data_IF_869913422799
#
_entry.id   IF_869913422799
#
_cell.length_a   1.000
_cell.length_b   1.000
_cell.length_c   1.000
_cell.angle_alpha   90.00
_cell.angle_beta   90.00
_cell.angle_gamma   90.00
#
_symmetry.space_group_name_H-M   'P 1'
#
loop_
_entity.id
_entity.type
_entity.pdbx_description
1 polymer ?
#
# COMPACT_ATOMS: atom_id res chain seq x y z
N UNK A 1 37.01 -32.74 -26.64
CA UNK A 1 35.35 -32.77 -26.68
C UNK A 1 35.06 -31.57 -25.74
N UNK A 2 34.97 -30.16 -25.89
CA UNK A 2 34.60 -28.97 -25.20
C UNK A 2 33.22 -28.57 -25.38
N UNK A 3 32.36 -29.22 -24.08
CA UNK A 3 31.41 -28.56 -23.72
C UNK A 3 30.93 -27.27 -23.80
N UNK A 4 29.81 -26.54 -24.58
CA UNK A 4 29.36 -25.23 -24.97
C UNK A 4 28.67 -25.38 -24.10
N UNK A 5 28.59 -24.62 -22.66
CA UNK A 5 27.27 -24.45 -22.53
C UNK A 5 26.97 -23.07 -22.40
N UNK A 6 26.01 -23.16 -23.35
CA UNK A 6 24.69 -21.97 -23.98
C UNK A 6 24.17 -21.61 -22.61
N UNK A 7 24.78 -20.14 -22.34
CA UNK A 7 23.76 -19.54 -21.24
C UNK A 7 22.74 -18.49 -22.14
N UNK A 8 21.63 -18.33 -21.82
CA UNK A 8 21.14 -17.11 -22.31
C UNK A 8 21.43 -16.22 -21.97
N UNK A 9 21.26 -14.72 -22.69
CA UNK A 9 21.63 -13.24 -22.58
C UNK A 9 20.37 -12.96 -21.89
N UNK A 10 20.89 -13.07 -20.05
CA UNK A 10 20.61 -11.73 -19.50
C UNK A 10 21.31 -10.49 -19.40
N UNK A 11 20.86 -9.44 -19.62
CA UNK A 11 21.45 -8.23 -19.83
C UNK A 11 21.78 -7.73 -18.72
N UNK A 12 23.14 -6.62 -18.70
CA UNK A 12 23.56 -6.20 -17.76
C UNK A 12 22.90 -4.93 -16.54
N UNK A 13 21.75 -4.43 -17.04
CA UNK A 13 20.58 -3.80 -16.70
C UNK A 13 19.90 -4.38 -16.14
N UNK A 14 18.73 -4.14 -14.34
CA UNK A 14 17.87 -5.26 -14.05
C UNK A 14 16.70 -4.09 -15.17
N UNK A 15 16.91 -2.96 -15.43
CA UNK A 15 15.78 -2.05 -15.80
C UNK A 15 15.11 -2.36 -17.58
N UNK A 16 16.82 -2.55 -18.19
CA UNK A 16 16.50 -3.15 -19.44
C UNK A 16 16.08 -4.39 -19.84
N UNK A 17 15.26 -5.21 -19.07
CA UNK A 17 15.41 -6.32 -19.47
C UNK A 17 13.74 -7.02 -19.71
N UNK A 18 13.03 -7.05 -20.60
CA UNK A 18 12.19 -8.62 -20.56
C UNK A 18 11.36 -8.13 -22.19
N UNK A 19 12.28 -8.63 -22.97
CA UNK A 19 12.35 -8.74 -24.37
C UNK A 19 11.04 -10.06 -24.74
N UNK A 20 9.63 -10.31 -24.05
CA UNK A 20 9.00 -10.89 -25.00
C UNK A 20 9.61 -11.43 -26.72
N UNK A 21 8.92 -12.34 -27.32
CA UNK A 21 9.03 -12.54 -28.68
C UNK A 21 8.41 -10.99 -29.23
N UNK A 22 7.56 -10.34 -28.59
CA UNK A 22 6.88 -9.09 -29.26
C UNK A 22 7.55 -8.03 -28.79
N UNK A 23 8.52 -7.81 -28.13
CA UNK A 23 9.41 -6.31 -27.43
C UNK A 23 8.85 -6.76 -25.90
N UNK A 24 9.53 -6.22 -25.27
CA UNK A 24 9.49 -6.10 -23.57
C UNK A 24 8.03 -5.19 -23.59
N UNK A 25 7.24 -6.05 -22.60
CA UNK A 25 6.27 -4.78 -21.75
C UNK A 25 7.26 -3.92 -20.68
N UNK A 26 7.33 -2.51 -21.30
CA UNK A 26 7.52 -1.51 -20.41
C UNK A 26 7.10 -1.71 -19.03
N UNK A 27 8.19 -2.14 -17.66
CA UNK A 27 7.25 -2.11 -16.62
C UNK A 27 6.45 -1.21 -16.06
N UNK A 28 5.67 -1.39 -16.01
CA UNK A 28 4.09 -0.38 -15.23
C UNK A 28 4.91 0.37 -14.45
N UNK A 29 4.67 1.82 -14.55
CA UNK A 29 5.74 2.52 -13.13
C UNK A 29 4.89 1.72 -12.02
N UNK A 30 5.59 1.84 -10.76
CA UNK A 30 5.56 0.81 -9.88
C UNK A 30 4.66 2.24 -8.45
N UNK A 31 4.42 3.66 -8.97
CA UNK A 31 4.34 4.49 -8.58
C UNK A 31 2.64 4.48 -7.68
N UNK A 32 1.84 3.78 -8.81
CA UNK A 32 0.28 3.87 -8.60
C UNK A 32 -0.15 3.35 -7.39
N UNK A 33 0.33 3.57 -6.44
CA UNK A 33 -0.35 3.03 -5.17
C UNK A 33 -0.60 4.72 -4.67
N UNK A 34 -0.51 5.51 -5.40
CA UNK A 34 -1.46 7.15 -5.20
C UNK A 34 -2.56 7.16 -5.51
N UNK A 35 -3.13 6.85 -6.52
CA UNK A 35 -4.03 6.97 -7.53
C UNK A 35 -5.79 6.60 -6.99
N UNK A 36 -5.41 6.11 -5.71
CA UNK A 36 -6.82 5.60 -5.11
C UNK A 36 -7.52 6.54 -4.68
N UNK A 37 -8.40 6.86 -4.88
CA UNK A 37 -9.29 8.08 -4.20
C UNK A 37 -9.55 7.82 -2.81
N UNK A 38 -8.77 7.67 -1.88
CA UNK A 38 -9.07 7.31 -0.22
C UNK A 38 -10.21 7.97 0.53
N UNK A 39 -9.83 9.38 0.54
CA UNK A 39 -10.69 10.23 0.46
C UNK A 39 -12.18 10.41 0.51
N UNK A 40 -12.18 10.20 -0.62
CA UNK A 40 -13.29 9.99 -1.00
C UNK A 40 -14.18 8.38 -0.50
N UNK A 41 -13.32 7.53 -0.79
CA UNK A 41 -13.86 6.08 -0.17
C UNK A 41 -14.42 6.28 1.60
N UNK A 42 -13.58 6.99 2.58
CA UNK A 42 -14.13 7.16 3.35
C UNK A 42 -15.03 8.29 3.55
N UNK A 43 -15.62 8.73 2.90
CA UNK A 43 -16.99 9.49 3.14
C UNK A 43 -17.68 9.02 2.42
N UNK A 44 -17.50 7.75 1.64
CA UNK A 44 -18.88 7.24 0.93
C UNK A 44 -19.15 5.98 1.75
N UNK A 45 -17.92 5.48 2.52
CA UNK A 45 -18.29 4.43 3.69
C UNK A 45 -18.87 5.17 4.99
N UNK A 46 -18.95 6.32 5.09
CA UNK A 46 -18.99 6.72 6.53
C UNK A 46 -20.74 7.17 5.83
N UNK A 47 -21.12 7.80 5.09
CA UNK A 47 -22.09 7.99 4.15
C UNK A 47 -22.91 6.43 4.06
N UNK A 48 -22.34 5.59 3.99
CA UNK A 48 -23.15 4.38 4.38
C UNK A 48 -23.67 4.08 5.66
N UNK A 49 -22.98 3.84 6.21
CA UNK A 49 -23.42 3.84 7.72
C UNK A 49 -24.52 4.94 8.48
N UNK A 50 -23.95 6.59 8.06
CA UNK A 50 -24.91 7.22 9.01
C UNK A 50 -25.47 7.91 7.94
N UNK A 51 -26.85 7.97 8.41
CA UNK A 51 -27.94 8.55 7.28
C UNK A 51 -28.51 9.95 7.02
N UNK A 52 -27.72 10.67 8.49
CA UNK A 52 -27.89 11.86 8.54
C UNK A 52 -26.29 12.27 7.76
N UNK A 53 -25.18 11.64 7.70
CA UNK A 53 -24.27 12.08 7.19
C UNK A 53 -24.25 12.14 5.58
N UNK A 54 -24.91 10.95 5.12
CA UNK A 54 -25.44 10.87 3.94
C UNK A 54 -26.30 11.97 3.21
N UNK A 55 -27.01 12.54 3.88
CA UNK A 55 -28.02 13.86 3.59
C UNK A 55 -27.23 15.22 3.49
N UNK A 56 -26.01 14.56 4.19
CA UNK A 56 -25.63 16.36 4.23
C UNK A 56 -24.41 16.46 3.24
N UNK A 57 -23.62 15.14 3.09
CA UNK A 57 -22.67 14.83 1.77
C UNK A 57 -23.68 14.72 0.75
N UNK A 58 -24.85 14.58 0.04
CA UNK A 58 -25.83 15.00 -0.71
C UNK A 58 -25.64 16.28 -1.27
N UNK A 59 -26.28 17.25 0.13
CA UNK A 59 -26.10 18.58 -0.03
C UNK A 59 -24.92 19.37 -0.11
N UNK A 60 -24.40 18.87 0.27
CA UNK A 60 -22.66 20.49 0.88
C UNK A 60 -21.57 19.28 0.32
N UNK A 61 -21.26 18.51 -0.98
CA UNK A 61 -20.60 18.03 -1.69
C UNK A 61 -18.92 18.68 -1.61
N UNK A 62 -18.67 19.69 -2.14
CA UNK A 62 -17.94 20.75 -2.12
C UNK A 62 -17.09 21.00 -0.61
N UNK A 63 -17.79 21.20 0.22
CA UNK A 63 -17.68 21.58 1.33
C UNK A 63 -17.29 20.74 2.72
N UNK A 64 -17.91 19.44 2.73
CA UNK A 64 -18.30 18.71 3.68
C UNK A 64 -16.66 17.92 4.00
N UNK A 65 -16.07 17.82 3.29
CA UNK A 65 -14.77 17.77 3.17
C UNK A 65 -13.99 18.52 4.39
N UNK A 66 -14.01 19.92 4.11
CA UNK A 66 -13.59 20.90 5.04
C UNK A 66 -14.31 20.87 6.03
N UNK A 67 -14.92 20.82 6.62
CA UNK A 67 -15.92 21.03 7.76
C UNK A 67 -15.38 20.03 8.32
N UNK A 68 -15.23 19.10 8.03
CA UNK A 68 -14.48 17.44 8.68
C UNK A 68 -12.90 17.37 8.31
N UNK A 69 -12.48 18.29 8.54
CA UNK A 69 -10.84 18.73 7.94
C UNK A 69 -10.36 16.96 7.27
N UNK A 70 -10.93 16.98 6.51
CA UNK A 70 -10.69 15.70 5.82
C UNK A 70 -9.60 16.36 4.50
N UNK A 71 -8.92 15.79 3.85
CA UNK A 71 -8.07 16.11 3.11
C UNK A 71 -8.17 15.53 1.91
N UNK A 72 -8.83 16.14 1.26
CA UNK A 72 -9.22 15.84 -0.02
C UNK A 72 -7.55 16.11 -1.43
N UNK A 73 -7.30 15.29 -2.33
CA UNK A 73 -6.46 15.77 -3.06
C UNK A 73 -7.43 16.50 -4.59
N UNK A 74 -7.19 17.52 -4.98
CA UNK A 74 -7.63 18.35 -5.75
C UNK A 74 -8.30 17.61 -7.04
N UNK A 75 -7.90 16.36 -7.32
CA UNK A 75 -8.18 15.54 -8.39
C UNK A 75 -9.55 14.67 -7.53
N UNK A 76 -9.78 14.25 -6.11
CA UNK A 76 -10.77 14.07 -5.44
C UNK A 76 -11.81 15.21 -5.57
N UNK A 77 -11.57 16.05 -5.08
CA UNK A 77 -12.47 16.90 -5.13
C UNK A 77 -13.21 17.50 -6.11
N UNK A 78 -12.49 17.26 -7.28
CA UNK A 78 -13.06 17.81 -8.43
C UNK A 78 -13.69 16.58 -8.96
N UNK A 79 -13.45 15.09 -8.60
CA UNK A 79 -14.34 13.57 -8.84
C UNK A 79 -15.70 14.25 -7.89
N UNK A 80 -15.58 14.38 -6.32
CA UNK A 80 -16.86 14.40 -5.58
C UNK A 80 -17.72 15.67 -6.04
N UNK A 81 -17.47 16.58 -7.03
CA UNK A 81 -18.24 17.91 -7.01
C UNK A 81 -18.84 17.25 -8.94
N UNK A 82 -17.90 16.32 -9.33
CA UNK A 82 -18.44 16.15 -10.69
C UNK A 82 -19.53 14.83 -10.62
N UNK A 83 -19.36 13.95 -9.97
CA UNK A 83 -20.30 13.21 -9.68
C UNK A 83 -22.21 13.25 -9.28
N UNK A 84 -22.83 13.01 -10.52
CA UNK A 84 -24.59 13.58 -9.91
C UNK A 84 -24.95 12.79 -8.44
N UNK A 85 -26.00 13.36 -8.40
CA UNK A 85 -26.10 13.26 -6.69
C UNK A 85 -27.00 11.53 -6.99
N UNK A 86 -27.54 11.24 -7.70
CA UNK A 86 -28.14 10.32 -7.91
C UNK A 86 -27.13 8.91 -7.99
N UNK A 87 -25.85 8.90 -8.49
CA UNK A 87 -24.87 8.60 -9.02
C UNK A 87 -23.98 7.66 -7.51
N UNK A 88 -23.81 9.39 -6.54
CA UNK A 88 -23.11 8.87 -5.61
C UNK A 88 -23.92 8.68 -4.56
N UNK A 89 -25.51 8.43 -4.54
CA UNK A 89 -26.01 7.44 -4.00
C UNK A 89 -25.85 6.47 -4.14
N UNK A 90 -26.15 6.17 -5.45
CA UNK A 90 -25.88 4.51 -5.67
C UNK A 90 -24.70 4.03 -4.94
N UNK A 91 -23.50 4.45 -5.35
CA UNK A 91 -21.92 4.54 -5.06
C UNK A 91 -22.26 3.83 -3.40
N UNK A 92 -23.02 5.29 -2.41
CA UNK A 92 -23.26 4.71 -1.21
C UNK A 92 -23.99 3.60 -0.60
N UNK A 93 -25.10 3.31 -1.51
CA UNK A 93 -25.97 2.10 -1.47
C UNK A 93 -25.55 0.37 -1.81
N UNK A 94 -24.27 0.90 -2.41
CA UNK A 94 -23.49 -0.19 -2.89
C UNK A 94 -21.99 -0.84 -2.16
N UNK A 95 -21.68 0.17 -0.96
CA UNK A 95 -20.87 0.33 0.06
C UNK A 95 -20.59 -0.38 0.85
N UNK A 96 -20.27 -1.50 0.93
CA UNK A 96 -20.38 -2.74 2.05
C UNK A 96 -19.12 -2.19 3.17
N UNK A 97 -19.46 -2.17 4.40
CA UNK A 97 -18.66 -1.63 5.50
C UNK A 97 -18.55 -2.89 6.22
N UNK A 98 -17.47 -3.08 6.85
CA UNK A 98 -16.87 -4.17 7.59
C UNK A 98 -17.43 -3.72 9.13
N UNK A 99 -18.22 -4.85 9.82
CA UNK A 99 -19.06 -4.37 11.34
C UNK A 99 -17.33 -3.87 12.29
N UNK A 100 -16.24 -3.93 11.90
CA UNK A 100 -15.36 -3.68 12.93
C UNK A 100 -15.36 -2.04 12.53
N UNK A 101 -15.30 -1.44 11.26
CA UNK A 101 -15.30 -0.07 10.99
C UNK A 101 -16.87 0.36 11.50
N UNK A 102 -17.42 0.30 11.64
CA UNK A 102 -19.02 0.75 12.11
C UNK A 102 -18.88 1.86 13.37
N UNK A 103 -18.07 1.04 13.98
CA UNK A 103 -18.45 2.15 15.78
C UNK A 103 -17.11 3.29 15.02
N UNK A 104 -16.52 3.18 14.75
CA UNK A 104 -15.23 4.19 14.53
C UNK A 104 -15.47 4.88 13.17
N UNK A 105 -16.75 5.00 12.10
CA UNK A 105 -16.87 5.66 10.88
C UNK A 105 -17.97 6.12 11.56
N UNK A 106 -19.33 5.98 12.64
CA UNK A 106 -20.24 6.46 12.81
C UNK A 106 -20.31 7.48 13.75
N UNK A 107 -19.28 7.13 14.90
CA UNK A 107 -19.09 8.20 16.12
C UNK A 107 -17.49 8.90 15.74
N UNK A 108 -16.59 8.62 14.89
CA UNK A 108 -15.35 8.85 14.68
C UNK A 108 -15.33 10.57 14.97
N UNK A 109 -14.28 10.80 15.59
CA UNK A 109 -13.74 12.72 14.89
C UNK A 109 -12.95 12.60 13.87
N UNK A 110 -12.49 13.53 13.44
CA UNK A 110 -11.60 14.07 11.66
C UNK A 110 -10.70 13.33 12.32
N UNK A 111 -9.93 13.15 13.41
CA UNK A 111 -8.55 12.24 13.80
C UNK A 111 -8.59 10.89 13.61
N UNK A 112 -9.63 10.49 14.19
CA UNK A 112 -10.13 8.78 14.14
C UNK A 112 -9.96 8.45 12.15
N UNK A 113 -11.20 9.33 11.83
CA UNK A 113 -10.93 9.18 10.27
C UNK A 113 -10.19 8.75 9.86
N UNK A 114 -8.93 10.30 10.12
CA UNK A 114 -7.51 10.21 9.49
C UNK A 114 -6.36 9.05 9.57
N UNK A 115 -6.83 8.50 10.70
CA UNK A 115 -6.17 7.34 11.55
C UNK A 115 -6.33 6.04 10.63
N UNK A 116 -7.52 5.99 10.52
CA UNK A 116 -8.21 5.32 9.29
C UNK A 116 -7.85 5.05 8.22
N UNK A 117 -7.37 6.87 7.39
CA UNK A 117 -7.13 6.93 6.67
C UNK A 117 -5.23 6.68 6.34
N UNK A 118 -4.74 6.70 7.23
CA UNK A 118 -3.80 6.14 8.04
C UNK A 118 -3.30 4.60 7.82
N UNK A 119 -4.10 3.87 8.14
CA UNK A 119 -4.19 2.11 8.42
C UNK A 119 -4.52 2.22 6.94
N UNK A 120 -4.81 2.56 6.39
CA UNK A 120 -5.20 1.91 4.27
C UNK A 120 -4.27 2.28 3.85
N UNK A 121 -3.15 3.66 4.29
CA UNK A 121 -1.97 3.53 3.46
C UNK A 121 -0.76 3.25 3.80
N UNK A 122 -0.91 2.91 4.92
CA UNK A 122 0.46 1.71 5.96
C UNK A 122 0.43 0.84 6.13
N UNK A 123 -0.78 0.00 6.35
CA UNK A 123 -0.99 -1.45 6.59
C UNK A 123 -0.75 -2.29 5.38
N UNK A 124 0.91 -3.01 5.38
CA UNK A 124 0.68 -4.00 4.26
C UNK A 124 -0.71 -4.91 4.68
N UNK A 125 -1.55 -5.44 4.21
CA UNK A 125 -2.52 -6.24 4.22
C UNK A 125 -1.86 -7.31 3.79
N UNK A 126 -1.32 -8.27 5.36
CA UNK A 126 -1.30 -9.50 5.91
C UNK A 126 -2.02 -10.57 5.36
N UNK A 127 -1.57 -10.88 4.48
CA UNK A 127 -2.80 -12.14 3.77
C UNK A 127 -3.73 -11.60 2.48
N UNK A 128 -3.46 -10.40 1.77
CA UNK A 128 -3.57 -10.19 0.58
C UNK A 128 -2.95 -11.11 -0.66
N UNK A 129 -2.72 -11.79 -0.66
CA UNK A 129 -2.55 -13.21 -1.75
C UNK A 129 -3.94 -12.79 -2.18
N UNK A 130 -3.89 -12.47 -3.37
CA UNK A 130 -5.58 -12.85 -3.95
C UNK A 130 -5.73 -14.03 -3.84
N UNK A 131 -6.69 -14.50 -2.59
CA UNK A 131 -7.53 -15.88 -3.07
C UNK A 131 -7.89 -15.59 -4.34
N UNK A 132 -7.38 -16.45 -4.97
CA UNK A 132 -7.87 -16.36 -6.12
C UNK A 132 -9.35 -16.95 -6.33
N UNK A 133 -9.84 -16.13 -7.41
CA UNK A 133 -11.15 -16.43 -7.40
C UNK A 133 -11.32 -17.97 -7.44
N UNK A 134 -11.88 -18.40 -6.26
CA UNK A 134 -12.08 -19.91 -6.27
C UNK A 134 -13.48 -20.01 -7.86
N UNK A 135 -12.63 -20.10 -8.88
CA UNK A 135 -12.87 -20.51 -9.95
C UNK A 135 -13.03 -22.49 -9.46
N UNK A 136 -14.20 -22.72 -9.42
CA UNK A 136 -14.36 -24.05 -9.41
C UNK A 136 -14.34 -24.67 -10.43
N UNK A 137 -12.66 -24.83 -10.32
CA UNK A 137 -12.37 -25.69 -11.05
C UNK A 137 -12.66 -26.89 -10.64
N UNK A 138 -13.74 -27.69 -10.84
CA UNK A 138 -14.00 -29.21 -10.94
C UNK A 138 -13.04 -29.87 -11.52
N UNK A 139 -12.19 -30.30 -10.72
CA UNK A 139 -11.24 -31.69 -11.06
C UNK A 139 -11.73 -32.25 -11.90
N UNK A 140 -10.89 -32.32 -13.71
CA UNK A 140 -11.23 -32.76 -14.85
C UNK A 140 -11.22 -34.24 -14.65
N UNK A 141 -11.99 -34.38 -14.18
CA UNK A 141 -12.45 -36.35 -14.47
C UNK A 141 -13.75 -36.50 -14.34
N UNK A 142 -13.88 -37.16 -15.95
CA UNK A 142 -15.08 -37.31 -16.14
C UNK A 142 -15.68 -36.51 -17.49
N UNK A 143 -14.91 -36.52 -18.69
CA UNK A 143 -15.07 -35.95 -19.88
C UNK A 143 -16.99 -36.60 -20.26
N UNK A 144 -17.74 -35.75 -19.78
CA UNK A 144 -19.60 -36.15 -20.20
C UNK A 144 -19.30 -35.97 -21.88
N UNK A 145 -19.55 -37.75 -22.31
CA UNK A 145 -19.64 -37.98 -23.52
C UNK A 145 -20.78 -37.35 -24.31
N UNK A 146 -20.94 -35.65 -24.27
CA UNK A 146 -22.84 -35.35 -24.32
C UNK A 146 -22.75 -33.82 -24.57
N UNK A 147 -20.59 -33.23 -25.35
CA UNK A 147 -21.15 -32.45 -25.61
C UNK A 147 -20.58 -31.86 -27.19
N UNK A 148 -21.23 -32.61 -27.79
CA UNK A 148 -21.06 -32.74 -29.60
C UNK A 148 -21.58 -31.63 -30.23
N UNK A 149 -22.17 -30.59 -29.39
CA UNK A 149 -22.74 -29.42 -30.47
C UNK A 149 -22.47 -27.99 -29.83
N UNK A 150 -21.16 -27.47 -30.07
CA UNK A 150 -21.17 -25.91 -29.86
C UNK A 150 -19.59 -25.77 -29.89
N UNK A 151 -19.17 -26.26 -31.56
CA UNK A 151 -17.85 -25.62 -32.05
C UNK A 151 -18.59 -23.97 -32.39
N UNK A 152 -18.66 -23.24 -31.91
CA UNK A 152 -18.19 -21.83 -32.15
C UNK A 152 -17.10 -21.82 -32.95
N UNK A 153 -16.88 -21.49 -34.39
CA UNK A 153 -15.89 -21.12 -35.27
C UNK A 153 -15.91 -20.12 -35.50
N UNK A 154 -14.30 -19.44 -34.36
CA UNK A 154 -14.29 -18.07 -34.38
C UNK A 154 -14.42 -17.68 -36.22
N UNK A 155 -14.69 -16.82 -36.61
CA UNK A 155 -14.83 -16.22 -37.41
C UNK A 155 -13.21 -15.51 -38.09
N UNK A 156 -12.78 -17.06 -38.65
CA UNK A 156 -11.69 -16.56 -39.34
C UNK A 156 -11.37 -15.87 -40.40
N UNK A 157 -11.10 -14.54 -40.90
CA UNK A 157 -11.34 -13.74 -41.95
C UNK A 157 -10.49 -15.03 -43.63
N UNK A 158 -11.40 -14.95 -44.52
CA UNK A 158 -11.02 -15.41 -45.52
C UNK A 158 -9.52 -15.08 -46.32
N UNK A 159 -8.69 -15.55 -45.98
CA UNK A 159 -7.93 -15.24 -46.89
C UNK A 159 -7.44 -16.38 -47.73
N UNK A 160 -8.26 -15.60 -48.88
CA UNK A 160 -7.43 -16.86 -50.16
C UNK A 160 -6.31 -16.52 -50.31
N UNK A 161 -5.82 -17.90 -50.41
CA UNK A 161 -4.34 -18.29 -50.99
C UNK A 161 -4.19 -17.62 -52.22
N UNK A 162 -3.48 -16.89 -52.75
CA UNK A 162 -2.72 -16.69 -53.93
C UNK A 162 -1.14 -16.06 -53.48
N UNK A 163 0.21 -16.98 -53.86
CA UNK A 163 1.11 -16.92 -54.47
C UNK A 163 1.89 -15.91 -54.44
N UNK A 164 2.83 -15.35 -53.21
CA UNK A 164 3.31 -14.49 -52.92
C UNK A 164 4.43 -14.70 -52.48
N UNK A 165 4.77 -15.81 -51.99
CA UNK A 165 5.63 -15.52 -50.75
C UNK A 165 7.07 -16.21 -51.26
N UNK A 166 7.68 -16.29 -52.56
CA UNK A 166 8.96 -16.59 -52.85
C UNK A 166 10.17 -15.54 -52.68
N UNK A 167 9.48 -14.60 -52.48
CA UNK A 167 11.02 -13.16 -52.82
C UNK A 167 10.95 -12.38 -51.66
N UNK A 168 11.56 -12.97 -50.29
CA UNK A 168 11.38 -11.88 -49.32
C UNK A 168 13.28 -11.91 -49.00
N UNK A 169 14.17 -12.35 -49.29
CA UNK A 169 15.70 -11.63 -49.01
C UNK A 169 16.48 -12.40 -48.12
N UNK A 170 17.52 -12.73 -49.04
CA UNK A 170 18.61 -13.45 -48.32
C UNK A 170 19.15 -11.92 -47.50
N UNK A 171 19.26 -12.44 -45.97
CA UNK A 171 20.20 -11.45 -44.94
C UNK A 171 20.95 -11.53 -45.75
N UNK A 172 21.93 -9.84 -45.96
CA UNK A 172 23.04 -9.44 -45.54
C UNK A 172 24.22 -10.22 -44.78
N UNK A 173 25.22 -10.45 -44.81
CA UNK A 173 25.90 -10.81 -43.96
C UNK A 173 26.24 -10.59 -43.36
N UNK A 174 25.80 -10.22 -41.56
CA UNK A 174 26.24 -9.66 -40.36
C UNK A 174 27.66 -10.29 -40.46
N UNK A 175 28.80 -9.72 -39.76
CA UNK A 175 30.33 -9.56 -39.50
C UNK A 175 29.91 -10.55 -37.87
N UNK A 176 30.50 -11.26 -37.42
CA UNK A 176 29.98 -12.04 -36.34
C UNK A 176 30.60 -10.72 -34.59
N UNK A 177 29.64 -10.63 -34.06
CA UNK A 177 30.12 -10.14 -32.82
C UNK A 177 31.31 -10.13 -32.42
N UNK A 178 32.09 -9.16 -32.25
CA UNK A 178 33.52 -9.22 -31.76
C UNK A 178 33.40 -8.98 -29.70
N UNK A 179 33.44 -9.77 -29.44
CA UNK A 179 33.30 -10.07 -27.73
C UNK A 179 34.59 -9.74 -27.23
N UNK A 180 34.60 -8.22 -26.84
CA UNK A 180 35.57 -7.66 -25.72
C UNK A 180 35.79 -8.53 -24.56
N UNK A 181 36.79 -8.74 -24.22
CA UNK A 181 36.75 -9.64 -22.84
C UNK A 181 37.28 -8.30 -21.68
N UNK A 182 36.43 -7.44 -21.47
CA UNK A 182 36.65 -6.61 -20.46
C UNK A 182 35.35 -7.16 -19.19
N UNK A 183 35.39 -7.80 -18.45
CA UNK A 183 34.49 -8.50 -17.46
C UNK A 183 35.09 -7.80 -16.49
N UNK A 184 34.76 -6.99 -15.86
CA UNK A 184 34.76 -5.95 -14.69
C UNK A 184 34.75 -7.30 -12.92
N UNK A 185 36.06 -6.77 -12.48
CA UNK A 185 35.95 -7.68 -11.26
C UNK A 185 35.19 -7.17 -10.28
N UNK A 186 33.84 -7.92 -9.98
CA UNK A 186 32.86 -7.34 -8.82
C UNK A 186 33.59 -7.75 -7.49
N UNK A 187 33.96 -6.69 -6.78
CA UNK A 187 34.86 -7.02 -5.22
C UNK A 187 33.44 -7.09 -4.55
N UNK A 188 33.46 -8.38 -3.60
CA UNK A 188 32.02 -8.20 -2.74
C UNK A 188 32.38 -7.38 -1.62
N UNK A 189 32.43 -6.07 -1.78
CA UNK A 189 32.54 -4.66 -0.85
C UNK A 189 31.60 -4.22 -1.28
N UNK A 190 30.29 -4.47 -0.25
CA UNK A 190 28.91 -3.75 -0.37
C UNK A 190 29.16 -2.19 -0.24
N UNK A 191 28.83 -1.18 -1.37
CA UNK A 191 29.61 0.18 -1.37
C UNK A 191 28.45 0.77 -0.29
N UNK A 192 27.48 0.40 0.58
CA UNK A 192 26.86 1.01 1.81
C UNK A 192 26.70 0.47 2.90
N UNK A 193 27.78 0.72 3.52
CA UNK A 193 28.29 -0.38 5.07
C UNK A 193 26.51 0.31 5.70
N UNK A 194 25.21 0.11 5.25
CA UNK A 194 24.02 -0.17 6.40
C UNK A 194 24.39 -1.40 6.57
N UNK A 195 24.42 -1.46 8.09
CA UNK A 195 24.45 -2.84 8.73
C UNK A 195 22.43 -3.06 8.75
N UNK A 196 22.61 -4.08 8.45
CA UNK A 196 21.61 -4.76 8.33
C UNK A 196 20.63 -4.40 9.90
N UNK A 197 20.01 -4.07 10.54
CA UNK A 197 19.56 -4.17 11.84
C UNK A 197 18.58 -5.57 11.65
N UNK A 198 18.46 -6.59 10.91
CA UNK A 198 18.09 -7.95 11.30
C UNK A 198 18.85 -8.72 11.69
N UNK A 199 18.16 -9.12 13.00
CA UNK A 199 19.00 -10.41 13.90
C UNK A 199 19.57 -11.51 13.01
N UNK A 200 20.50 -11.60 13.03
CA UNK A 200 21.70 -12.55 12.41
C UNK A 200 21.88 -13.97 13.17
N UNK A 201 21.44 -13.86 14.63
CA UNK A 201 21.82 -14.92 15.20
C UNK A 201 20.83 -15.84 14.77
N UNK A 202 21.24 -17.60 15.14
CA UNK A 202 20.27 -18.42 14.71
C UNK A 202 19.60 -18.76 15.73
N UNK A 203 19.47 -18.33 16.83
CA UNK A 203 18.63 -18.58 17.71
C UNK A 203 17.64 -17.76 17.76
N UNK A 204 17.43 -16.66 16.72
CA UNK A 204 15.99 -16.14 16.62
C UNK A 204 15.53 -17.34 15.20
N UNK A 205 15.73 -17.79 14.64
CA UNK A 205 15.72 -18.51 13.43
C UNK A 205 14.85 -19.90 14.58
N UNK A 206 14.85 -20.18 15.67
CA UNK A 206 14.77 -21.23 16.34
C UNK A 206 13.18 -21.20 16.22
N UNK A 207 12.49 -22.19 16.31
CA UNK A 207 11.21 -22.73 16.33
C UNK A 207 10.65 -22.34 17.35
N UNK A 208 9.58 -21.62 18.17
CA UNK A 208 8.77 -22.04 19.25
C UNK A 208 7.66 -23.27 19.06
N UNK A 209 7.56 -23.81 20.52
CA UNK A 209 6.79 -25.00 20.01
C UNK A 209 5.63 -24.54 21.35
N UNK A 210 5.51 -23.48 21.62
CA UNK A 210 4.95 -22.93 22.88
C UNK A 210 3.25 -22.65 22.77
N UNK A 211 2.37 -22.83 23.33
CA UNK A 211 1.10 -21.88 23.34
C UNK A 211 0.92 -21.00 23.91
N UNK A 212 1.13 -19.98 23.48
CA UNK A 212 0.76 -18.29 24.24
C UNK A 212 -0.61 -17.94 24.25
N UNK A 213 -1.57 -18.49 23.05
CA UNK A 213 -3.15 -17.71 23.31
C UNK A 213 -3.93 -17.95 24.53
N UNK A 214 -4.29 -17.24 25.17
CA UNK A 214 -4.88 -16.86 26.05
C UNK A 214 -4.39 -16.80 27.36
N UNK A 215 -3.07 -16.61 27.69
CA UNK A 215 -2.56 -16.34 28.33
C UNK A 215 -2.10 -14.25 28.40
N UNK A 216 -1.80 -14.03 29.49
CA UNK A 216 -1.44 -12.03 29.79
C UNK A 216 -0.20 -12.08 28.76
N UNK A 217 -0.12 -11.03 28.67
CA UNK A 217 1.25 -10.60 27.81
C UNK A 217 2.68 -11.08 28.71
N UNK A 218 2.83 -10.54 29.70
CA UNK A 218 4.02 -11.07 30.79
C UNK A 218 3.98 -12.40 30.75
N UNK A 219 2.97 -13.25 30.44
CA UNK A 219 2.80 -14.56 31.15
C UNK A 219 3.59 -15.35 29.60
N UNK A 220 3.19 -14.54 28.47
CA UNK A 220 3.42 -15.45 27.35
C UNK A 220 4.96 -14.63 27.04
N UNK A 221 5.86 -13.70 27.62
CA UNK A 221 6.73 -13.43 26.92
C UNK A 221 7.64 -14.25 27.76
N UNK A 222 7.26 -14.96 29.36
CA UNK A 222 8.05 -15.49 30.08
C UNK A 222 8.10 -17.09 29.77
N UNK A 223 6.96 -17.20 28.93
CA UNK A 223 6.82 -18.58 28.51
C UNK A 223 7.97 -18.69 26.84
N UNK A 224 7.80 -17.78 26.20
CA UNK A 224 8.76 -17.51 25.22
C UNK A 224 10.42 -17.48 25.57
N UNK A 225 10.66 -16.74 26.61
CA UNK A 225 12.00 -17.11 27.11
C UNK A 225 12.64 -18.22 27.96
N UNK A 226 11.40 -18.93 28.42
CA UNK A 226 12.12 -20.59 28.77
C UNK A 226 11.66 -21.28 27.66
N UNK A 227 10.82 -21.36 26.47
CA UNK A 227 11.31 -22.20 25.60
C UNK A 227 12.54 -21.95 24.61
N UNK A 228 12.65 -20.52 24.26
CA UNK A 228 13.99 -20.11 23.31
C UNK A 228 15.15 -20.28 24.42
N UNK A 229 15.40 -19.77 25.36
CA UNK A 229 16.35 -19.84 26.06
C UNK A 229 17.24 -18.59 25.55
N UNK A 230 16.68 -17.85 25.04
CA UNK A 230 16.45 -16.15 24.74
C UNK A 230 16.56 -15.12 25.58
N UNK A 231 17.24 -14.40 26.12
CA UNK A 231 16.92 -13.55 27.30
C UNK A 231 16.42 -12.29 26.36
N UNK A 232 15.00 -12.37 26.73
CA UNK A 232 13.79 -11.26 26.49
C UNK A 232 13.75 -9.69 27.37
N UNK A 233 14.05 -8.84 27.69
CA UNK A 233 13.86 -7.90 28.03
C UNK A 233 12.75 -6.97 27.77
N UNK A 234 12.20 -6.55 28.66
CA UNK A 234 11.01 -5.24 28.24
C UNK A 234 10.65 -4.34 29.03
N UNK A 235 10.89 -3.35 29.03
CA UNK A 235 10.17 -2.32 29.48
C UNK A 235 9.23 -1.26 28.74
N UNK A 236 8.37 -0.86 30.06
CA UNK A 236 6.96 0.42 29.34
C UNK A 236 6.04 -0.29 29.69
N UNK A 237 6.05 -1.56 29.99
CA UNK A 237 4.55 -1.96 30.13
C UNK A 237 3.99 -1.62 31.29
N UNK A 238 2.40 -1.28 30.83
CA UNK A 238 1.86 -0.59 32.07
C UNK A 238 1.16 -1.43 32.03
N UNK A 239 -0.10 -1.31 33.96
CA UNK A 239 -0.72 -2.04 34.36
C UNK A 239 -1.68 -2.63 33.25
N UNK A 240 -2.13 -2.00 32.18
CA UNK A 240 -3.32 -2.58 30.89
C UNK A 240 -2.17 -3.40 30.47
N UNK A 241 -1.42 -3.05 29.72
CA UNK A 241 -0.37 -3.88 28.92
C UNK A 241 0.05 -5.20 29.76
N UNK A 242 0.52 -5.20 30.82
CA UNK A 242 0.31 -6.36 31.67
C UNK A 242 -0.55 -7.42 31.98
N UNK A 243 -1.87 -6.93 32.11
CA UNK A 243 -3.15 -7.61 31.95
C UNK A 243 -3.82 -7.97 30.49
N UNK A 244 -3.31 -7.41 29.30
CA UNK A 244 -3.49 -7.83 28.22
C UNK A 244 -3.41 -9.49 27.62
N UNK A 245 -4.72 -10.10 27.19
CA UNK A 245 -4.69 -11.44 26.97
C UNK A 245 -4.39 -11.59 25.71
N UNK A 246 -3.06 -12.38 25.38
CA UNK A 246 -3.20 -12.33 23.75
C UNK A 246 -3.56 -13.52 23.00
N UNK A 247 -4.39 -13.20 21.81
CA UNK A 247 -5.06 -13.70 21.42
C UNK A 247 -4.33 -14.58 19.82
N UNK A 248 -3.52 -14.25 19.10
CA UNK A 248 -2.96 -14.80 18.75
C UNK A 248 -1.98 -16.44 19.19
N UNK A 249 -1.76 -17.24 18.21
CA UNK A 249 -0.89 -18.38 18.10
C UNK A 249 0.36 -18.15 17.34
N UNK A 250 0.98 -18.23 18.46
CA UNK A 250 2.66 -18.57 17.51
C UNK A 250 3.35 -19.37 17.68
N UNK A 251 2.72 -20.89 17.99
CA UNK A 251 3.45 -22.05 17.77
C UNK A 251 3.56 -22.19 16.44
N UNK A 252 4.77 -22.43 16.31
CA UNK A 252 5.24 -23.08 14.95
C UNK A 252 6.23 -22.09 13.90
N UNK A 253 6.33 -21.55 14.68
CA UNK A 253 6.62 -19.84 14.24
C UNK A 253 8.06 -19.88 14.90
N UNK A 254 8.81 -19.18 14.03
CA UNK A 254 10.16 -18.41 14.70
C UNK A 254 10.38 -17.45 15.46
N UNK A 255 11.33 -17.79 16.47
CA UNK A 255 11.30 -16.90 17.72
C UNK A 255 11.31 -15.34 17.19
N UNK A 256 11.88 -14.66 16.35
CA UNK A 256 11.31 -13.72 15.60
C UNK A 256 10.51 -13.43 15.10
N UNK A 257 9.65 -13.65 14.30
CA UNK A 257 8.17 -13.92 14.14
C UNK A 257 7.29 -13.93 15.63
N UNK A 258 7.34 -14.56 16.51
CA UNK A 258 6.40 -14.84 17.23
C UNK A 258 6.84 -13.64 18.09
N UNK A 259 7.80 -12.82 18.50
CA UNK A 259 7.60 -11.79 19.19
C UNK A 259 6.93 -10.48 18.72
N UNK A 260 7.39 -10.10 16.96
CA UNK A 260 7.03 -9.50 16.09
C UNK A 260 5.15 -9.58 16.70
N UNK A 261 5.11 -10.34 16.14
CA UNK A 261 3.55 -11.53 15.57
C UNK A 261 2.79 -10.48 17.27
N UNK A 262 3.48 -10.88 18.59
CA UNK A 262 2.90 -10.35 20.05
C UNK A 262 2.83 -8.74 20.17
N UNK A 263 3.83 -8.08 19.66
CA UNK A 263 4.52 -6.62 19.94
C UNK A 263 2.98 -5.91 18.66
N UNK A 264 3.10 -6.43 17.56
CA UNK A 264 1.61 -6.48 16.63
C UNK A 264 0.71 -5.98 16.88
N UNK A 265 0.00 -7.34 17.93
CA UNK A 265 -1.17 -7.23 18.49
C UNK A 265 -1.30 -6.51 19.87
N UNK A 266 -0.25 -6.21 20.33
CA UNK A 266 -0.09 -5.23 21.30
C UNK A 266 -0.38 -3.76 20.70
N UNK A 267 0.05 -3.47 19.65
CA UNK A 267 0.01 -2.27 19.43
C UNK A 267 -0.93 -2.18 18.78
N UNK A 268 -2.31 -2.71 18.94
CA UNK A 268 -3.86 -2.50 18.64
C UNK A 268 -4.36 -1.63 19.25
N UNK A 269 -3.86 -1.42 20.59
CA UNK A 269 -4.67 -0.74 21.68
C UNK A 269 -3.79 0.50 21.79
N UNK A 270 -3.30 1.07 21.44
CA UNK A 270 -2.69 2.33 21.13
C UNK A 270 -1.09 2.55 21.60
N UNK A 271 -0.37 1.29 21.58
CA UNK A 271 0.72 1.30 22.26
C UNK A 271 1.85 1.48 21.13
N UNK A 272 2.60 2.14 20.92
CA UNK A 272 4.31 2.20 19.84
C UNK A 272 4.96 1.27 20.61
N UNK A 273 5.68 0.37 19.61
CA UNK A 273 6.86 -0.42 20.45
C UNK A 273 8.62 -0.14 19.33
N UNK A 274 9.27 -0.66 20.28
CA UNK A 274 10.55 -0.71 19.62
C UNK A 274 11.28 -1.69 20.12
N UNK A 275 11.77 -2.73 18.66
CA UNK A 275 12.55 -3.99 19.24
C UNK A 275 13.81 -3.90 18.92
N UNK A 276 14.83 -3.83 19.33
CA UNK A 276 16.17 -3.71 19.63
C UNK A 276 16.68 -5.22 19.25
N UNK A 277 17.18 -5.61 18.43
CA UNK A 277 17.95 -7.37 18.57
C UNK A 277 19.01 -7.34 18.66
N UNK A 278 19.86 -8.09 19.55
CA UNK A 278 21.67 -8.30 20.01
C UNK A 278 22.15 -9.32 19.65
N UNK A 279 22.60 -9.45 18.87
CA UNK A 279 23.52 -10.72 17.97
C UNK A 279 24.22 -11.64 19.27
N UNK A 280 24.80 -10.32 19.72
CA UNK A 280 26.14 -11.46 20.63
C UNK A 280 26.37 -10.58 22.61
N UNK A 281 25.51 -11.18 23.01
CA UNK A 281 24.86 -12.11 23.19
C UNK A 281 23.51 -12.12 22.64
N UNK A 282 23.04 -13.16 22.43
CA UNK A 282 21.85 -12.98 21.65
C UNK A 282 20.83 -12.69 23.20
N UNK A 283 20.19 -11.53 22.44
CA UNK A 283 19.13 -10.74 23.22
C UNK A 283 17.80 -9.88 22.60
N UNK A 284 17.06 -9.60 22.99
CA UNK A 284 16.11 -9.01 22.57
C UNK A 284 15.36 -8.00 23.72
N UNK A 285 15.73 -6.60 23.37
CA UNK A 285 14.69 -5.34 24.14
C UNK A 285 13.46 -4.82 23.39
N UNK A 286 12.79 -5.02 24.39
CA UNK A 286 11.25 -4.30 23.75
C UNK A 286 10.95 -3.04 24.41
N UNK A 287 10.76 -2.69 23.68
CA UNK A 287 9.93 -0.76 24.50
C UNK A 287 8.88 -0.58 24.17
N UNK A 288 7.91 -0.75 24.58
CA UNK A 288 6.81 0.21 24.69
C UNK A 288 6.33 1.47 25.09
N UNK A 289 5.94 2.44 24.08
CA UNK A 289 5.90 3.77 24.43
C UNK A 289 4.40 4.06 24.39
N UNK A 290 3.81 4.29 25.90
CA UNK A 290 3.01 4.93 26.02
C UNK A 290 2.34 6.20 24.85
N UNK A 291 1.13 5.39 23.98
CA UNK A 291 0.85 6.85 23.10
C UNK A 291 -0.47 7.71 23.13
N UNK A 292 -0.56 7.50 24.48
CA UNK A 292 -1.70 8.21 25.40
C UNK A 292 -0.57 9.63 25.45
N UNK A 293 -0.27 10.31 24.68
CA UNK A 293 0.44 11.64 24.86
C UNK A 293 -0.90 12.27 25.89
N UNK A 294 -0.17 11.85 27.20
CA UNK A 294 -0.85 12.81 28.15
C UNK A 294 -1.18 14.36 27.78
N UNK A 295 -1.65 14.27 26.97
CA UNK A 295 -1.98 16.36 26.34
C UNK A 295 -2.39 16.55 27.65
N UNK A 296 -1.21 16.85 28.56
CA UNK A 296 -0.85 17.21 29.76
C UNK A 296 -1.87 18.63 30.09
N UNK A 297 -3.33 18.48 30.56
CA UNK A 297 -3.95 19.17 30.77
C UNK A 297 -4.02 20.38 31.22
N UNK A 298 -2.53 20.51 31.95
CA UNK A 298 -2.07 21.67 32.93
C UNK A 298 -1.60 22.81 32.01
N UNK A 299 -1.00 22.16 30.16
CA UNK A 299 -0.81 23.31 29.35
C UNK A 299 -1.86 24.30 29.34
N UNK A 300 -3.12 24.23 29.38
CA UNK A 300 -3.74 25.07 29.26
C UNK A 300 -4.02 26.41 30.00
N UNK A 301 -2.93 26.37 30.91
CA UNK A 301 -2.87 27.47 32.17
C UNK A 301 -1.94 28.38 31.86
N UNK A 302 -1.15 28.37 30.65
CA UNK A 302 0.05 29.81 30.00
C UNK A 302 -0.91 30.87 29.92
N UNK A 303 -0.99 32.07 30.64
CA UNK A 303 -1.99 33.47 30.04
C UNK A 303 -0.49 33.79 29.19
N UNK A 304 -0.13 34.26 28.17
CA UNK A 304 0.72 34.87 27.30
C UNK A 304 1.34 33.88 26.03
N UNK A 305 1.21 33.22 25.53
CA UNK A 305 1.49 32.49 24.27
C UNK A 305 0.77 33.04 22.90
N UNK A 306 1.28 34.34 22.56
CA UNK A 306 0.51 34.76 21.28
C UNK A 306 1.41 33.71 20.50
N UNK A 307 0.67 33.02 19.68
CA UNK A 307 1.01 32.12 18.53
C UNK A 307 1.98 32.88 17.41
N UNK A 308 3.31 33.22 16.83
CA UNK A 308 3.91 33.54 16.14
C UNK A 308 2.96 34.43 14.51
N UNK A 309 3.05 35.13 14.51
CA UNK A 309 1.91 35.89 13.39
C UNK A 309 3.40 35.54 12.05
N UNK A 310 3.07 34.17 11.54
CA UNK A 310 3.87 34.02 10.09
C UNK A 310 3.32 34.68 9.18
N UNK A 311 4.00 35.83 8.84
CA UNK A 311 4.26 36.59 7.15
C UNK A 311 4.07 35.46 6.22
N UNK A 312 2.97 35.16 5.72
CA UNK A 312 3.74 34.52 4.14
C UNK A 312 4.28 35.06 3.36
N UNK A 313 5.79 34.65 3.35
CA UNK A 313 6.76 34.61 2.08
C UNK A 313 6.27 34.30 1.07
N UNK A 314 6.35 35.24 0.08
CA UNK A 314 5.93 35.17 -1.46
C UNK A 314 6.80 34.05 -1.40
N UNK A 315 6.25 33.04 -2.31
CA UNK A 315 7.41 31.50 -2.27
C UNK A 315 7.38 31.68 -4.00
N UNK A 316 8.30 32.37 -4.67
CA UNK A 316 8.71 32.59 -6.05
C UNK A 316 8.68 30.94 -6.96
N UNK A 317 7.72 30.62 -6.54
CA UNK A 317 7.74 29.23 -7.77
C UNK A 317 7.61 29.70 -9.55
N UNK A 318 8.73 30.27 -9.78
CA UNK A 318 9.05 30.59 -11.40
C UNK A 318 9.90 29.43 -11.51
N UNK A 319 10.34 28.34 -10.73
CA UNK A 319 11.58 27.92 -11.14
C UNK A 319 10.98 26.54 -11.37
N UNK A 320 9.50 26.12 -11.00
CA UNK A 320 9.06 24.74 -11.49
C UNK A 320 8.69 24.45 -13.25
N UNK A 321 8.59 26.14 -14.16
CA UNK A 321 7.74 26.18 -15.36
C UNK A 321 9.32 25.99 -16.37
N UNK A 322 10.03 24.82 -16.16
CA UNK A 322 10.98 24.91 -17.33
C UNK A 322 10.79 23.84 -18.25
N UNK A 323 10.26 23.26 -19.02
CA UNK A 323 9.12 22.52 -19.38
C UNK A 323 7.93 22.30 -20.40
N UNK A 324 7.64 23.38 -19.92
CA UNK A 324 5.66 23.68 -20.70
C UNK A 324 6.17 24.40 -21.61
N UNK A 325 6.10 24.16 -23.12
CA UNK A 325 5.96 25.03 -24.63
C UNK A 325 4.88 25.68 -24.71
N UNK A 326 5.40 27.46 -24.55
CA UNK A 326 4.82 28.64 -25.07
C UNK A 326 3.86 28.79 -25.61
N UNK A 327 3.69 27.55 -26.56
CA UNK A 327 2.44 28.18 -27.56
C UNK A 327 0.89 28.19 -27.14
N UNK A 328 0.80 28.31 -26.14
CA UNK A 328 -0.34 28.05 -26.01
C UNK A 328 -0.67 29.56 -25.90
N UNK A 329 -2.11 30.15 -26.66
CA UNK A 329 -3.49 31.17 -26.96
C UNK A 329 -3.38 31.40 -25.92
N UNK A 330 -3.04 32.87 -25.50
CA UNK A 330 -3.63 33.67 -24.90
C UNK A 330 -5.23 34.02 -24.68
N UNK A 331 -5.58 33.21 -23.12
CA UNK A 331 -7.17 32.91 -23.16
C UNK A 331 -7.09 34.45 -22.98
N UNK A 332 -7.90 34.97 -23.77
CA UNK A 332 -8.84 36.44 -23.29
C UNK A 332 -10.06 35.88 -22.25
N UNK A 333 -9.68 37.24 -20.95
CA UNK A 333 -10.49 36.46 -19.75
C UNK A 333 -11.79 37.55 -20.15
N UNK A 334 -12.73 36.18 -20.04
CA UNK A 334 -14.17 37.11 -20.37
C UNK A 334 -14.85 37.37 -19.51
N UNK A 335 -15.33 38.41 -19.90
CA UNK A 335 -16.04 39.44 -18.80
C UNK A 335 -17.68 38.68 -18.92
N UNK A 336 -17.40 38.74 -17.22
CA UNK A 336 -18.47 38.12 -16.74
C UNK A 336 -19.74 39.22 -16.49
N UNK A 337 -19.22 39.82 -16.52
CA UNK A 337 -20.40 41.51 -15.67
C UNK A 337 -21.34 42.00 -16.62
N UNK A 338 -21.65 41.46 -17.64
CA UNK A 338 -22.57 42.05 -18.72
C UNK A 338 -23.72 41.40 -19.11
N UNK A 339 -24.47 41.08 -18.03
CA UNK A 339 -26.41 41.13 -18.55
C UNK A 339 -27.17 40.72 -17.24
N UNK A 340 -26.66 41.79 -16.05
CA UNK A 340 -28.30 41.77 -14.63
C UNK A 340 -28.53 43.22 -15.27
N UNK A 341 -29.29 43.45 -16.32
CA UNK A 341 -30.05 45.02 -16.42
C UNK A 341 -30.91 44.49 -17.75
N UNK A 342 -32.39 44.03 -17.13
CA UNK A 342 -33.36 43.81 -18.49
C UNK A 342 -34.59 42.88 -18.40
N UNK A 343 -35.37 43.35 -16.94
CA UNK A 343 -36.60 43.21 -16.90
C UNK A 343 -37.70 44.00 -16.08
N UNK A 344 -38.17 44.95 -16.90
CA UNK A 344 -39.20 45.59 -16.34
C UNK A 344 -40.23 45.14 -16.85
#
# INVERSE_FOLDING_TARGET
MTEKKIRMATADRPDEQGHTIVGGRPQAPRSMRTDIPRGLEILVKRAAIDANFKSQLLEKRDRIAEELQLPLDPSEKAMLAGIPADHLEKMIRATEVPAAQHNLLAKGTAAAMLALLAQLIFAPVPGRAETTPQINLRPASSRSENDEYSMVKGIRPDFDNDDHLADRGARPDMPAPQIKQEEPVYTDAAPDGIESDEPSAPEFARVVTVQVAGFKLEEAIKLLIENSGVVINVTGIDARLAEYVVESEVNGLPLKMAIETLCLETSSEACEFEIIWKNAPPAVEITFHDNLGVVASDALNIPGHELPLIKPTPQDDSAIIRGIRSDFPEIKPVNIDLDKDGSK
#
